data_IF_337673903585
#
_entry.id   IF_337673903585
#
_cell.length_a   1.000
_cell.length_b   1.000
_cell.length_c   1.000
_cell.angle_alpha   90.00
_cell.angle_beta   90.00
_cell.angle_gamma   90.00
#
_symmetry.space_group_name_H-M   'P 1'
#
loop_
_entity.id
_entity.type
_entity.pdbx_description
1 polymer ?
#
# COMPACT_ATOMS: atom_id res chain seq x y z
N UNK A 1 11.87 16.90 3.98
CA UNK A 1 12.37 15.53 3.48
C UNK A 1 12.30 14.20 5.05
N UNK A 2 12.12 13.49 4.15
CA UNK A 2 11.76 11.97 5.06
C UNK A 2 12.82 12.58 6.19
N UNK A 3 12.44 11.83 7.50
CA UNK A 3 13.59 11.06 8.72
C UNK A 3 14.35 9.79 8.16
N UNK A 4 15.71 10.03 8.12
CA UNK A 4 16.29 8.74 8.05
C UNK A 4 16.52 7.74 9.07
N UNK A 5 15.81 7.98 10.31
CA UNK A 5 15.44 7.12 11.41
C UNK A 5 14.54 6.47 10.94
N UNK A 6 13.48 6.69 10.07
CA UNK A 6 12.45 5.73 9.92
C UNK A 6 12.89 4.49 9.19
N UNK A 7 13.41 4.48 8.32
CA UNK A 7 14.16 3.64 7.02
C UNK A 7 14.47 2.29 8.08
N UNK A 8 14.32 1.84 7.79
CA UNK A 8 13.75 -0.09 7.95
C UNK A 8 12.28 -0.15 9.17
N UNK A 9 11.71 0.96 9.86
CA UNK A 9 11.13 0.66 10.66
C UNK A 9 9.56 0.20 10.05
N UNK A 10 9.21 -0.75 11.20
CA UNK A 10 7.46 -1.59 11.07
C UNK A 10 6.28 -0.84 11.54
N UNK A 11 5.41 -0.27 10.65
CA UNK A 11 4.61 0.49 10.94
C UNK A 11 3.54 -0.20 11.10
N UNK A 12 2.37 -0.89 11.78
CA UNK A 12 1.30 -1.34 11.68
C UNK A 12 -0.09 -0.51 11.84
N UNK A 13 -0.98 -0.61 11.15
CA UNK A 13 -2.17 -0.06 11.28
C UNK A 13 -2.91 -0.27 12.42
N UNK A 14 -3.35 1.42 13.09
CA UNK A 14 -4.71 0.95 14.04
C UNK A 14 -5.45 -0.06 13.62
N UNK A 15 -6.10 -0.04 12.61
CA UNK A 15 -7.65 -0.39 12.87
C UNK A 15 -7.23 -1.73 11.43
N UNK A 16 -8.00 -2.70 11.57
CA UNK A 16 -8.20 -3.35 10.51
C UNK A 16 -9.33 -2.89 9.17
N UNK A 17 -8.87 -3.70 8.61
CA UNK A 17 -9.59 -3.36 6.93
C UNK A 17 -11.17 -4.77 6.52
N UNK A 18 -12.06 -4.73 7.05
CA UNK A 18 -13.09 -5.42 6.32
C UNK A 18 -13.25 -5.50 5.01
N UNK A 19 -13.14 -6.63 4.26
CA UNK A 19 -13.35 -6.44 3.01
C UNK A 19 -14.73 -7.06 2.64
N UNK A 20 -15.26 -5.88 1.72
CA UNK A 20 -16.90 -6.62 2.10
C UNK A 20 -17.33 -6.83 0.15
N UNK A 21 -18.53 -7.88 -0.10
CA UNK A 21 -18.42 -7.99 -1.76
C UNK A 21 -18.61 -6.73 -2.41
N UNK A 22 -19.25 -5.82 -1.55
CA UNK A 22 -19.87 -4.78 -2.53
C UNK A 22 -18.73 -3.75 -3.11
N UNK A 23 -17.20 -3.58 -2.06
CA UNK A 23 -16.00 -3.31 -2.43
C UNK A 23 -15.18 -3.79 -3.49
N UNK A 24 -15.70 -5.22 -3.80
CA UNK A 24 -14.50 -5.99 -4.43
C UNK A 24 -15.53 -5.54 -5.98
N UNK A 25 -16.87 -5.90 -5.92
CA UNK A 25 -17.61 -5.32 -7.14
C UNK A 25 -17.54 -4.07 -7.47
N UNK A 26 -17.48 -3.63 -6.75
CA UNK A 26 -17.06 -1.68 -7.58
C UNK A 26 -15.65 -1.82 -8.12
N UNK A 27 -14.85 -2.00 -7.24
CA UNK A 27 -13.42 -2.48 -8.15
C UNK A 27 -13.93 -2.95 -9.23
N UNK A 28 -14.37 -3.96 -9.17
CA UNK A 28 -13.92 -4.89 -10.45
C UNK A 28 -14.43 -4.14 -11.46
N UNK A 29 -15.90 -3.75 -11.35
CA UNK A 29 -16.44 -2.93 -12.23
C UNK A 29 -15.44 -1.47 -12.63
N UNK A 30 -14.82 -0.96 -11.85
CA UNK A 30 -14.19 0.12 -12.71
C UNK A 30 -12.92 -0.07 -13.32
N UNK A 31 -12.11 -1.81 -13.07
CA UNK A 31 -10.69 -1.92 -13.55
C UNK A 31 -11.58 -2.84 -14.77
N UNK A 32 -12.43 -3.50 -14.91
CA UNK A 32 -13.48 -4.04 -16.14
C UNK A 32 -13.16 -5.50 -15.77
N UNK A 33 -12.88 -5.63 -14.39
CA UNK A 33 -12.92 -7.60 -13.83
C UNK A 33 -14.20 -7.87 -13.95
N UNK A 34 -14.39 -9.06 -14.47
CA UNK A 34 -15.77 -9.83 -14.71
C UNK A 34 -15.58 -10.98 -13.83
N UNK A 35 -14.49 -11.46 -12.83
CA UNK A 35 -14.68 -12.30 -12.09
C UNK A 35 -14.88 -11.33 -10.92
N UNK A 36 -15.96 -12.12 -9.55
CA UNK A 36 -16.50 -10.84 -8.79
C UNK A 36 -16.24 -11.86 -7.09
N UNK A 37 -15.92 -12.93 -7.79
CA UNK A 37 -15.39 -14.14 -6.41
C UNK A 37 -14.25 -14.15 -5.55
N UNK A 38 -13.00 -12.73 -6.16
CA UNK A 38 -12.16 -12.60 -5.34
C UNK A 38 -11.95 -11.07 -5.97
N UNK A 39 -11.38 -10.60 -5.15
CA UNK A 39 -10.96 -9.02 -5.16
C UNK A 39 -9.92 -8.92 -6.72
N UNK A 40 -9.61 -7.93 -7.59
CA UNK A 40 -8.72 -7.81 -8.54
C UNK A 40 -7.79 -7.97 -7.48
N UNK A 41 -6.51 -8.32 -8.84
CA UNK A 41 -5.36 -8.34 -8.13
C UNK A 41 -4.75 -7.20 -7.48
N UNK A 42 -4.91 -5.72 -8.07
CA UNK A 42 -4.49 -4.34 -7.89
C UNK A 42 -5.40 -4.16 -6.20
N UNK A 43 -6.53 -5.02 -6.38
CA UNK A 43 -7.38 -4.35 -4.95
C UNK A 43 -7.04 -3.79 -3.66
N UNK A 44 -5.80 -4.59 -3.64
CA UNK A 44 -4.41 -4.27 -2.35
C UNK A 44 -4.24 -2.62 -2.09
N UNK A 45 -3.80 -2.13 -3.17
CA UNK A 45 -3.65 -0.71 -3.63
C UNK A 45 -4.53 0.05 -2.51
N UNK A 46 -5.75 -0.08 -2.76
CA UNK A 46 -7.08 0.66 -2.22
C UNK A 46 -6.02 0.90 -0.29
N UNK A 47 -5.71 -0.03 -0.05
CA UNK A 47 -5.75 -0.31 1.76
C UNK A 47 -4.25 0.03 1.94
N UNK A 48 -2.95 -0.61 1.07
CA UNK A 48 -1.55 -0.21 1.33
C UNK A 48 -1.02 1.49 1.15
N UNK A 49 -2.17 1.77 -0.44
CA UNK A 49 -1.65 3.02 -0.58
C UNK A 49 -2.14 4.35 0.72
N UNK A 50 -3.35 4.20 0.94
CA UNK A 50 -3.73 5.15 2.36
C UNK A 50 -2.97 4.74 3.72
N UNK A 51 -2.57 3.80 3.95
CA UNK A 51 -1.50 3.67 5.12
C UNK A 51 -0.29 4.59 4.87
N UNK A 52 0.44 4.21 3.75
CA UNK A 52 1.71 4.39 2.85
C UNK A 52 1.73 5.87 3.02
N UNK A 53 0.45 6.54 2.39
CA UNK A 53 0.35 8.52 2.13
C UNK A 53 0.17 9.00 3.62
N UNK A 54 -0.67 8.13 5.01
CA UNK A 54 -0.64 8.39 5.72
C UNK A 54 0.68 8.55 6.82
N UNK A 55 1.84 7.56 6.18
CA UNK A 55 3.05 7.44 7.15
C UNK A 55 3.92 8.38 6.31
N UNK A 56 3.66 8.68 5.27
CA UNK A 56 4.61 9.55 4.58
C UNK A 56 4.30 11.08 4.98
N UNK A 57 3.13 10.95 4.93
CA UNK A 57 2.68 12.92 5.70
C UNK A 57 3.06 12.84 6.81
N UNK A 58 3.05 11.81 7.73
CA UNK A 58 2.69 12.42 9.03
C UNK A 58 4.57 12.49 9.30
N UNK A 59 5.46 11.80 8.75
CA UNK A 59 6.93 11.46 8.50
C UNK A 59 7.43 13.00 7.81
N UNK A 60 6.61 14.19 7.22
CA UNK A 60 7.00 15.28 6.37
C UNK A 60 6.96 15.31 4.92
N UNK A 61 6.54 14.18 4.63
CA UNK A 61 6.90 14.46 3.02
C UNK A 61 5.48 15.18 2.69
N UNK A 62 5.81 16.15 1.35
CA UNK A 62 4.75 17.02 1.43
C UNK A 62 3.94 16.13 -0.22
N UNK A 63 2.59 15.53 0.26
CA UNK A 63 2.45 14.47 -0.87
C UNK A 63 1.98 15.08 -1.74
N UNK A 64 1.32 16.55 -2.05
CA UNK A 64 1.29 17.34 -3.23
C UNK A 64 1.84 17.23 -4.53
N UNK A 65 3.62 17.15 -4.45
CA UNK A 65 4.46 16.84 -4.58
C UNK A 65 4.59 15.23 -5.46
N UNK A 66 4.06 13.87 -4.87
CA UNK A 66 4.47 12.88 -4.98
C UNK A 66 3.45 12.49 -6.40
N UNK A 67 4.45 12.03 -7.28
CA UNK A 67 4.06 10.96 -8.07
C UNK A 67 4.29 9.52 -7.92
N UNK A 68 3.34 8.49 -8.08
CA UNK A 68 3.74 7.32 -8.44
C UNK A 68 4.07 6.29 -9.13
N UNK A 69 5.46 6.09 -8.87
CA UNK A 69 6.39 5.55 -9.87
C UNK A 69 6.21 4.12 -10.46
N UNK A 70 6.28 3.31 -8.93
CA UNK A 70 6.36 2.07 -9.46
C UNK A 70 5.26 1.26 -8.14
N UNK A 71 4.70 0.22 -8.74
CA UNK A 71 4.10 -0.62 -8.20
C UNK A 71 4.09 -2.15 -8.39
N UNK A 72 4.35 -2.82 -7.50
CA UNK A 72 4.40 -4.48 -7.77
C UNK A 72 3.43 -4.92 -6.18
N UNK A 73 3.21 -6.41 -6.61
CA UNK A 73 2.46 -6.81 -5.61
C UNK A 73 2.74 -8.47 -6.08
N UNK A 74 3.22 -9.07 -4.92
CA UNK A 74 3.14 -10.70 -4.47
C UNK A 74 2.03 -11.62 -3.50
N UNK A 75 0.72 -12.03 -4.30
CA UNK A 75 -0.10 -12.35 -3.78
C UNK A 75 0.34 -13.94 -3.70
N UNK A 76 -0.04 -13.81 -2.25
CA UNK A 76 0.39 -15.56 -1.62
C UNK A 76 -1.71 -16.28 -1.75
N UNK A 77 -2.45 -15.32 -1.83
CA UNK A 77 -3.74 -16.25 -1.70
C UNK A 77 -4.63 -14.63 -2.58
N UNK A 78 -5.92 -14.63 -3.12
CA UNK A 78 -6.36 -13.42 -3.20
C UNK A 78 -7.48 -13.37 -2.04
N UNK A 79 -7.47 -12.24 -2.30
CA UNK A 79 -8.18 -11.59 -1.33
C UNK A 79 -10.00 -11.87 -1.31
N UNK A 80 -10.81 -11.79 -0.80
CA UNK A 80 -12.56 -12.45 -0.67
C UNK A 80 -12.92 -11.61 0.39
N UNK A 81 -14.45 -11.79 0.20
CA UNK A 81 -15.67 -11.12 0.85
C UNK A 81 -15.17 -12.08 2.21
N UNK A 82 -15.41 -10.79 3.43
CA UNK A 82 -15.48 -11.48 4.85
C UNK A 82 -13.58 -10.93 5.74
N UNK A 83 -12.25 -11.21 4.49
CA UNK A 83 -11.29 -10.98 5.18
C UNK A 83 -11.53 -9.82 5.90
N UNK A 84 -10.50 -10.29 7.13
CA UNK A 84 -10.14 -8.62 8.01
C UNK A 84 -8.55 -8.85 7.94
N UNK A 85 -8.36 -7.55 7.41
CA UNK A 85 -6.87 -7.08 7.08
C UNK A 85 -6.50 -6.15 7.57
N UNK A 86 -5.23 -6.38 8.10
CA UNK A 86 -4.06 -5.68 9.12
C UNK A 86 -3.13 -5.23 7.61
N UNK A 87 -2.44 -3.97 7.79
CA UNK A 87 -1.54 -3.38 7.32
C UNK A 87 -0.65 -3.03 7.66
N UNK A 88 0.60 -3.54 7.64
CA UNK A 88 1.92 -3.46 8.02
C UNK A 88 3.16 -2.63 6.99
N UNK A 89 3.76 -1.89 7.57
CA UNK A 89 4.42 -1.02 6.05
C UNK A 89 5.78 -0.60 7.04
N UNK A 90 6.89 -0.79 6.38
CA UNK A 90 7.82 -0.71 5.99
C UNK A 90 8.51 0.48 5.10
N UNK A 91 9.34 1.41 5.45
CA UNK A 91 10.10 2.34 4.52
C UNK A 91 11.30 1.35 4.65
N UNK A 92 11.66 0.95 3.17
CA UNK A 92 12.74 0.18 2.69
C UNK A 92 14.00 0.83 2.16
N UNK A 93 13.47 1.99 1.32
CA UNK A 93 14.87 2.98 1.03
C UNK A 93 14.47 4.54 0.80
N UNK A 94 15.53 5.33 1.20
CA UNK A 94 14.90 6.41 0.40
C UNK A 94 16.18 7.59 -0.03
N UNK A 95 16.20 7.95 -1.30
CA UNK A 95 17.21 8.56 -1.97
C UNK A 95 16.99 9.52 -2.81
N UNK A 96 17.68 10.26 -3.09
CA UNK A 96 17.52 11.67 -3.64
C UNK A 96 18.45 11.95 -4.69
N UNK A 97 18.14 12.26 -5.76
CA UNK A 97 18.39 12.60 -6.91
C UNK A 97 18.12 13.72 -7.83
N UNK A 98 19.06 14.18 -7.78
CA UNK A 98 18.38 15.95 -8.66
C UNK A 98 17.66 16.44 -7.72
N UNK A 99 17.57 16.38 -6.38
CA UNK A 99 16.76 17.42 -5.32
C UNK A 99 15.46 16.84 -5.42
N UNK A 100 15.08 15.69 -6.18
CA UNK A 100 13.72 14.48 -5.54
C UNK A 100 13.97 13.42 -4.93
N UNK A 101 13.05 13.29 -4.06
CA UNK A 101 13.32 12.12 -2.98
C UNK A 101 12.96 10.62 -3.95
N UNK A 102 13.23 9.75 -3.56
CA UNK A 102 12.84 8.48 -4.34
C UNK A 102 12.45 7.78 -2.99
N UNK A 103 11.25 7.45 -2.43
CA UNK A 103 11.02 6.31 -1.39
C UNK A 103 10.24 4.94 -1.73
N UNK A 104 11.04 4.16 -1.23
CA UNK A 104 10.61 2.50 -1.57
C UNK A 104 9.79 1.97 -0.05
N UNK A 105 8.07 1.92 0.08
CA UNK A 105 7.81 0.93 0.80
C UNK A 105 7.22 -0.38 0.47
N UNK A 106 7.37 -1.40 1.26
CA UNK A 106 6.80 -2.17 1.69
C UNK A 106 5.95 -2.14 2.56
N UNK A 107 4.30 -2.38 1.86
CA UNK A 107 3.27 -2.71 2.80
C UNK A 107 2.79 -4.19 2.89
N UNK A 108 2.01 -4.88 4.29
CA UNK A 108 1.90 -6.45 3.83
C UNK A 108 0.54 -6.32 4.48
N UNK A 109 -0.47 -6.88 4.11
CA UNK A 109 -1.32 -7.58 4.54
C UNK A 109 -1.57 -8.88 4.96
N UNK A 110 -1.95 -9.07 6.16
CA UNK A 110 -2.28 -9.72 6.96
C UNK A 110 -3.98 -9.90 7.59
N UNK A 111 -3.97 -11.49 7.39
CA UNK A 111 -5.59 -11.87 7.75
C UNK A 111 -5.21 -12.76 8.66
N UNK A 112 -5.40 -12.54 10.14
CA UNK A 112 -4.93 -13.46 11.12
C UNK A 112 -3.33 -13.54 11.38
N UNK A 113 -3.11 -14.21 11.11
CA UNK A 113 -1.23 -15.01 10.81
C UNK A 113 -1.04 -15.10 9.70
N UNK A 114 -2.27 -15.05 9.00
CA UNK A 114 -1.23 -15.29 6.98
C UNK A 114 -1.37 -14.61 6.47
N UNK A 115 -0.11 -14.24 5.77
CA UNK A 115 0.04 -13.09 4.79
C UNK A 115 -0.21 -13.14 3.66
N UNK A 116 -1.55 -12.39 3.16
CA UNK A 116 -2.44 -12.21 2.01
C UNK A 116 -1.74 -11.94 0.51
N UNK A 117 -1.10 -10.68 0.71
CA UNK A 117 -0.70 -9.80 0.00
C UNK A 117 0.59 -9.12 0.32
N UNK A 118 1.80 -8.96 -0.51
CA UNK A 118 2.77 -7.83 -0.23
C UNK A 118 2.72 -7.09 -1.35
N UNK A 119 3.36 -5.36 -0.86
CA UNK A 119 3.24 -4.54 -2.01
C UNK A 119 4.17 -3.87 -2.07
N UNK A 120 5.13 -3.04 -3.14
CA UNK A 120 5.52 -2.50 -2.54
C UNK A 120 5.57 -1.23 -3.90
N UNK A 121 5.85 -0.26 -3.21
CA UNK A 121 5.50 1.33 -3.93
C UNK A 121 6.75 1.97 -4.15
N UNK A 122 6.97 2.39 -5.12
CA UNK A 122 7.98 3.38 -5.36
C UNK A 122 7.53 4.81 -5.61
N UNK A 123 7.81 5.85 -4.77
CA UNK A 123 7.19 7.20 -4.84
C UNK A 123 8.11 8.16 -5.10
N UNK A 124 7.90 9.02 -6.25
CA UNK A 124 8.49 10.00 -6.11
C UNK A 124 8.00 11.52 -5.65
N UNK A 125 8.98 12.47 -4.56
CA UNK A 125 8.78 13.15 -4.25
C UNK A 125 9.48 14.20 -5.26
N UNK A 126 8.97 15.54 -6.08
CA UNK A 126 9.26 16.13 -6.78
C UNK A 126 10.21 17.16 -6.22
N UNK A 127 11.09 17.80 -6.22
CA UNK A 127 11.99 18.73 -6.25
C UNK A 127 11.04 20.02 -6.42
#
# INVERSE_FOLDING_TARGET
>A
MLDPDLIGRTFTGANSVTVSQDSITKFAEVTGEPNLDSAPPTFAISITLDQSQKLLQDSGLDWTRVVHGEQKFEISRPIIAGDILVCSSTIETHRVIAGNEIVSVRSDLHSGSDLVVSTWSTLVVRA
#
